data_IF_441167935797
#
_entry.id   IF_441167935797
#
_cell.length_a   1.000
_cell.length_b   1.000
_cell.length_c   1.000
_cell.angle_alpha   90.00
_cell.angle_beta   90.00
_cell.angle_gamma   90.00
#
_symmetry.space_group_name_H-M   'P 1'
#
loop_
_entity.id
_entity.type
_entity.pdbx_description
1 polymer ?
#
# COMPACT_ATOMS: atom_id res chain seq x y z
N UNK A 1 19.49 -9.41 -9.93
CA UNK A 1 18.45 -8.31 -8.90
C UNK A 1 17.83 -7.50 -9.99
N UNK A 2 16.32 -7.18 -9.43
CA UNK A 2 15.26 -6.76 -10.96
C UNK A 2 14.70 -6.06 -9.80
N UNK A 3 14.79 -4.63 -10.45
CA UNK A 3 14.52 -3.22 -10.00
C UNK A 3 12.84 -3.07 -10.99
N UNK A 4 11.74 -2.92 -9.67
CA UNK A 4 10.32 -2.63 -9.61
C UNK A 4 10.60 -1.56 -10.33
N UNK A 5 9.60 -1.06 -11.08
CA UNK A 5 9.04 0.43 -11.32
C UNK A 5 7.68 0.84 -11.17
N UNK A 6 7.30 1.94 -10.24
CA UNK A 6 5.92 2.05 -10.38
C UNK A 6 5.30 2.31 -11.93
N UNK A 7 3.67 2.37 -12.41
CA UNK A 7 3.34 2.61 -13.32
C UNK A 7 1.99 3.27 -13.16
N UNK A 8 1.45 4.35 -12.89
CA UNK A 8 0.05 4.99 -12.25
C UNK A 8 -0.87 5.13 -13.68
N UNK A 9 -0.22 5.07 -14.94
CA UNK A 9 -1.13 5.07 -16.37
C UNK A 9 0.19 4.78 -17.65
N UNK A 10 -0.21 4.67 -18.90
CA UNK A 10 0.53 4.07 -20.12
C UNK A 10 2.01 5.37 -19.99
N UNK A 11 1.92 6.60 -19.68
CA UNK A 11 2.93 7.48 -19.47
C UNK A 11 3.84 6.86 -18.56
N UNK A 12 3.86 6.83 -17.62
CA UNK A 12 4.56 6.83 -16.33
C UNK A 12 5.12 4.68 -17.05
N UNK A 13 4.68 4.18 -17.07
CA UNK A 13 4.79 2.68 -18.03
C UNK A 13 6.04 2.46 -18.89
N UNK A 14 5.78 3.42 -20.20
CA UNK A 14 6.74 3.95 -21.47
C UNK A 14 7.74 4.09 -20.55
N UNK A 15 7.39 5.48 -19.67
CA UNK A 15 8.98 6.27 -18.87
C UNK A 15 9.97 5.09 -17.92
N UNK A 16 8.58 4.09 -17.51
CA UNK A 16 9.74 2.71 -16.65
C UNK A 16 10.23 2.24 -17.41
N UNK A 17 9.84 1.70 -18.62
CA UNK A 17 10.26 0.59 -19.54
C UNK A 17 11.33 1.31 -19.99
N UNK A 18 11.78 2.82 -20.71
CA UNK A 18 12.24 3.53 -21.09
C UNK A 18 13.73 3.67 -20.42
N UNK A 19 13.57 3.79 -19.27
CA UNK A 19 14.75 3.86 -17.73
C UNK A 19 15.25 2.68 -17.53
N UNK A 20 14.61 1.84 -17.82
CA UNK A 20 15.03 0.15 -17.82
C UNK A 20 14.76 -0.55 -16.23
N UNK A 21 13.70 -0.50 -16.49
CA UNK A 21 12.73 -1.34 -15.39
C UNK A 21 12.89 -2.47 -16.01
N UNK A 22 13.17 -3.81 -14.81
CA UNK A 22 12.69 -5.34 -15.24
C UNK A 22 11.49 -5.83 -15.06
N UNK A 23 10.63 -5.05 -14.42
CA UNK A 23 9.51 -5.25 -14.21
C UNK A 23 8.34 -3.69 -13.36
N UNK A 24 7.31 -3.79 -13.62
CA UNK A 24 6.50 -2.67 -13.18
C UNK A 24 5.35 -3.28 -12.26
N UNK A 25 5.14 -2.29 -11.59
CA UNK A 25 3.86 -2.50 -10.95
C UNK A 25 2.81 -1.64 -10.96
N UNK A 26 1.54 -1.72 -11.35
CA UNK A 26 0.39 -1.21 -11.49
C UNK A 26 -1.04 -1.48 -10.95
N UNK A 27 -1.85 -0.45 -10.73
CA UNK A 27 -3.33 -0.79 -10.13
C UNK A 27 -4.28 -0.97 -10.83
N UNK A 28 -5.44 -1.88 -10.79
CA UNK A 28 -6.42 -1.33 -11.32
C UNK A 28 -7.71 -0.36 -10.85
N UNK A 29 -8.25 -0.15 -11.25
CA UNK A 29 -9.63 0.62 -10.47
C UNK A 29 -9.71 0.24 -9.48
N UNK A 30 -9.92 -0.78 -8.57
CA UNK A 30 -10.39 -1.54 -7.76
C UNK A 30 -9.24 -2.10 -7.08
N UNK A 31 -9.64 -2.38 -5.73
CA UNK A 31 -8.64 -3.68 -5.09
C UNK A 31 -7.18 -2.99 -5.24
N UNK A 32 -6.53 -1.39 -5.08
CA UNK A 32 -5.23 -1.20 -5.08
C UNK A 32 -5.53 -0.11 -3.93
N UNK A 33 -4.21 0.32 -3.26
CA UNK A 33 -3.98 1.15 -2.20
C UNK A 33 -4.04 2.70 -2.85
N UNK A 34 -3.95 2.76 -4.03
CA UNK A 34 -4.13 4.00 -4.40
C UNK A 34 -5.31 4.40 -5.09
N UNK A 35 -6.45 4.21 -4.77
CA UNK A 35 -7.84 4.43 -5.45
C UNK A 35 -8.00 5.96 -6.11
N UNK A 36 -7.27 6.89 -5.77
CA UNK A 36 -7.08 8.16 -6.22
C UNK A 36 -6.22 8.82 -7.25
N UNK A 37 -5.06 7.52 -7.80
CA UNK A 37 -3.93 7.75 -8.59
C UNK A 37 -4.82 7.83 -9.76
N UNK A 38 -4.09 7.87 -10.77
CA UNK A 38 -4.92 7.60 -12.44
C UNK A 38 -4.50 6.30 -12.24
N UNK A 39 -5.62 5.18 -12.36
CA UNK A 39 -4.89 3.94 -12.34
C UNK A 39 -5.53 3.27 -13.75
N UNK A 40 -5.45 1.85 -14.19
CA UNK A 40 -5.52 1.30 -15.26
C UNK A 40 -6.80 0.90 -14.96
N UNK A 41 -7.57 0.98 -16.16
CA UNK A 41 -9.12 0.36 -16.79
C UNK A 41 -9.09 -1.14 -17.01
N UNK A 42 -9.59 -1.60 -16.46
CA UNK A 42 -9.58 -3.08 -16.43
C UNK A 42 -9.48 -3.74 -18.54
N UNK A 43 -10.21 -2.81 -19.02
CA UNK A 43 -9.95 -2.99 -20.41
C UNK A 43 -8.66 -2.09 -21.38
N UNK A 44 -8.01 -1.26 -20.17
CA UNK A 44 -6.30 -0.70 -20.40
C UNK A 44 -5.49 -2.06 -20.08
N UNK A 45 -5.70 -2.52 -19.10
CA UNK A 45 -4.72 -3.79 -19.01
C UNK A 45 -3.80 -4.85 -19.96
N UNK A 46 -4.54 -5.68 -20.57
CA UNK A 46 -4.33 -6.00 -21.61
C UNK A 46 -3.21 -5.24 -22.77
N UNK A 47 -3.37 -4.25 -23.11
CA UNK A 47 -2.31 -3.21 -23.55
C UNK A 47 -1.31 -2.79 -23.20
N UNK A 48 -1.17 -2.55 -21.74
CA UNK A 48 -0.41 -2.63 -21.08
C UNK A 48 0.85 -3.57 -20.67
N UNK A 49 -0.03 -4.87 -20.74
CA UNK A 49 0.91 -5.67 -20.15
C UNK A 49 1.59 -6.44 -21.66
N UNK A 50 1.13 -6.27 -23.02
CA UNK A 50 1.29 -6.48 -24.16
C UNK A 50 2.69 -5.46 -24.74
N UNK A 51 2.29 -4.43 -24.07
CA UNK A 51 3.22 -3.34 -24.47
C UNK A 51 5.06 -3.61 -23.80
N UNK A 52 4.57 -3.61 -22.46
CA UNK A 52 5.76 -4.24 -21.24
C UNK A 52 6.67 -5.43 -21.76
N UNK A 53 5.66 -6.52 -22.12
CA UNK A 53 5.89 -7.79 -22.42
C UNK A 53 6.96 -7.95 -23.92
N UNK A 54 6.79 -6.97 -24.61
CA UNK A 54 7.17 -6.41 -26.44
C UNK A 54 8.53 -6.07 -25.45
N UNK A 55 8.73 -5.66 -24.54
CA UNK A 55 9.87 -4.96 -24.09
C UNK A 55 10.82 -5.86 -23.22
N UNK A 56 10.20 -6.95 -22.92
CA UNK A 56 10.65 -7.83 -21.77
C UNK A 56 10.66 -7.31 -20.26
N UNK A 57 9.53 -6.85 -19.78
CA UNK A 57 9.19 -6.07 -18.85
C UNK A 57 8.09 -6.75 -18.20
N UNK A 58 8.24 -7.27 -16.93
CA UNK A 58 7.01 -8.25 -16.43
C UNK A 58 6.40 -7.07 -15.71
N UNK A 59 4.81 -7.18 -15.43
CA UNK A 59 4.03 -6.57 -14.83
C UNK A 59 3.33 -6.98 -13.98
N UNK A 60 3.39 -6.81 -12.47
CA UNK A 60 2.77 -7.22 -11.42
C UNK A 60 1.44 -6.21 -11.15
N UNK A 61 0.24 -6.80 -10.70
CA UNK A 61 -0.84 -6.01 -10.17
C UNK A 61 -1.46 -5.51 -8.97
N UNK A 62 -1.44 -4.78 -8.05
CA UNK A 62 -1.67 -4.40 -6.99
C UNK A 62 -3.01 -4.97 -6.62
N UNK A 63 -3.47 -5.67 -5.14
CA UNK A 63 -4.37 -6.31 -5.02
C UNK A 63 -4.85 -5.82 -3.17
N UNK A 64 -4.48 -5.13 -2.82
CA UNK A 64 -3.64 -5.06 -1.67
C UNK A 64 -4.29 -3.38 -0.51
N UNK A 65 -5.70 -3.71 -0.55
CA UNK A 65 -6.42 -2.89 0.23
C UNK A 65 -6.84 -3.79 1.09
N UNK A 66 -7.04 -3.65 2.67
CA UNK A 66 -7.73 -4.07 3.22
C UNK A 66 -8.97 -4.54 2.70
N UNK A 67 -9.13 -5.79 3.02
CA UNK A 67 -10.19 -6.82 1.98
C UNK A 67 -11.43 -6.52 3.31
N UNK A 68 -12.59 -6.17 3.41
CA UNK A 68 -14.15 -6.34 3.73
C UNK A 68 -14.80 -7.72 3.17
N UNK A 69 -15.81 -8.22 3.55
CA UNK A 69 -16.49 -9.43 2.70
C UNK A 69 -17.27 -8.90 1.88
N UNK A 70 -17.62 -7.67 1.25
CA UNK A 70 -18.42 -7.65 -0.32
C UNK A 70 -17.20 -7.15 -1.01
N UNK A 71 -15.89 -6.97 -0.66
CA UNK A 71 -14.60 -6.88 -1.56
C UNK A 71 -13.90 -8.41 -2.24
N UNK A 72 -14.18 -9.64 -1.40
CA UNK A 72 -13.95 -10.92 -1.31
C UNK A 72 -14.87 -11.39 -2.54
N UNK A 73 -16.21 -11.04 -2.52
CA UNK A 73 -17.07 -11.84 -3.62
C UNK A 73 -16.68 -10.95 -5.25
N UNK A 74 -15.96 -10.36 -5.35
CA UNK A 74 -15.91 -9.18 -6.58
C UNK A 74 -14.09 -9.61 -6.99
N UNK A 75 -13.42 -10.94 -6.19
CA UNK A 75 -12.04 -10.95 -6.08
C UNK A 75 -11.95 -11.96 -7.73
N UNK A 76 -13.14 -13.13 -7.45
CA UNK A 76 -12.52 -14.18 -8.72
C UNK A 76 -12.33 -13.56 -9.82
N UNK A 77 -13.79 -12.97 -10.39
CA UNK A 77 -13.78 -12.08 -12.03
C UNK A 77 -12.53 -11.71 -12.03
N UNK A 78 -11.92 -10.46 -10.89
CA UNK A 78 -10.89 -9.47 -11.11
C UNK A 78 -9.84 -10.33 -11.44
N UNK A 79 -9.24 -11.46 -10.66
CA UNK A 79 -7.90 -12.30 -10.92
C UNK A 79 -8.04 -12.75 -12.08
N UNK A 80 -9.20 -13.86 -12.59
CA UNK A 80 -9.52 -14.40 -13.74
C UNK A 80 -9.11 -13.44 -14.96
N UNK A 81 -9.71 -11.93 -14.77
CA UNK A 81 -9.57 -11.26 -15.62
C UNK A 81 -7.92 -11.00 -16.19
N UNK A 82 -7.25 -10.81 -14.97
CA UNK A 82 -5.73 -9.94 -15.01
C UNK A 82 -5.07 -11.31 -15.90
N UNK A 83 -5.59 -12.90 -15.41
CA UNK A 83 -4.70 -13.81 -15.43
C UNK A 83 -5.05 -14.24 -17.11
N UNK A 84 -6.42 -13.95 -17.35
CA UNK A 84 -6.48 -13.89 -19.08
C UNK A 84 -5.88 -12.45 -19.85
N UNK A 85 -5.86 -11.90 -18.97
CA UNK A 85 -4.92 -10.24 -19.28
C UNK A 85 -3.27 -10.48 -19.56
N UNK A 86 -2.41 -11.84 -18.80
CA UNK A 86 -1.42 -11.85 -19.14
C UNK A 86 -0.26 -11.68 -18.09
N UNK A 87 -0.94 -10.58 -16.61
CA UNK A 87 -0.03 -10.57 -16.01
C UNK A 87 0.70 -11.38 -15.38
N UNK A 88 1.66 -10.99 -14.93
CA UNK A 88 3.06 -12.23 -14.43
C UNK A 88 2.58 -11.89 -13.11
N UNK A 89 2.55 -11.11 -11.92
CA UNK A 89 2.29 -11.43 -10.54
C UNK A 89 1.22 -10.48 -10.01
N UNK A 90 0.85 -10.70 -9.02
CA UNK A 90 -0.33 -10.34 -7.88
C UNK A 90 0.73 -9.65 -6.59
N UNK A 91 0.54 -8.58 -6.48
CA UNK A 91 0.70 -8.16 -5.02
C UNK A 91 -0.07 -7.78 -4.42
N UNK A 92 -0.25 -9.07 -3.03
CA UNK A 92 -1.49 -8.76 -2.10
C UNK A 92 -1.29 -8.80 -1.23
N UNK A 93 -2.49 -7.74 -0.45
CA UNK A 93 -2.02 -7.67 0.75
C UNK A 93 -2.64 -8.25 2.07
N UNK A 94 -3.63 -9.50 1.47
CA UNK A 94 -4.80 -9.93 2.78
C UNK A 94 -4.79 -11.22 2.04
N UNK A 95 -4.66 -12.27 3.36
CA UNK A 95 -4.76 -13.60 3.54
C UNK A 95 -6.15 -14.20 2.48
N UNK A 96 -7.01 -13.61 2.81
CA UNK A 96 -8.11 -14.68 2.54
C UNK A 96 -7.96 -14.15 0.29
N UNK A 97 -7.71 -12.74 0.39
CA UNK A 97 -7.47 -12.73 -1.24
C UNK A 97 -6.46 -13.31 -1.72
N UNK A 98 -4.99 -13.27 -1.09
CA UNK A 98 -4.19 -14.41 -1.39
C UNK A 98 -4.60 -16.11 -1.58
N UNK A 99 -5.48 -16.35 -0.74
CA UNK A 99 -6.00 -17.67 -0.74
C UNK A 99 -6.82 -17.95 -2.17
N UNK A 100 -8.06 -16.59 -2.24
CA UNK A 100 -8.99 -16.27 -3.55
C UNK A 100 -7.93 -16.86 -4.81
N UNK A 101 -6.86 -15.73 -4.96
CA UNK A 101 -6.22 -15.65 -6.22
C UNK A 101 -5.08 -17.01 -6.44
N UNK A 102 -4.83 -18.01 -5.44
CA UNK A 102 -4.32 -19.29 -5.93
C UNK A 102 -5.19 -20.05 -6.61
N UNK A 103 -6.26 -20.11 -6.05
CA UNK A 103 -7.64 -20.80 -6.16
C UNK A 103 -7.89 -20.81 -7.64
N UNK A 104 -8.00 -19.53 -7.92
CA UNK A 104 -8.52 -19.02 -9.53
C UNK A 104 -7.98 -18.64 -10.51
N UNK A 105 -6.62 -18.42 -10.23
CA UNK A 105 -5.46 -18.15 -10.73
C UNK A 105 -4.31 -18.38 -10.77
N UNK A 106 -3.70 -20.04 -10.66
CA UNK A 106 -3.01 -20.76 -9.80
C UNK A 106 -1.58 -20.58 -10.40
N UNK A 107 -1.17 -19.80 -11.62
CA UNK A 107 -0.06 -19.56 -12.22
C UNK A 107 0.21 -18.90 -12.25
N UNK A 108 -0.44 -17.56 -12.01
CA UNK A 108 -0.03 -16.22 -12.00
C UNK A 108 0.90 -16.31 -10.22
N UNK A 109 1.90 -15.75 -10.48
CA UNK A 109 2.88 -15.29 -9.22
C UNK A 109 2.19 -14.71 -7.93
N UNK A 110 2.17 -14.97 -7.23
CA UNK A 110 1.61 -14.29 -5.34
C UNK A 110 2.72 -13.48 -4.89
N UNK A 111 3.02 -12.26 -4.97
CA UNK A 111 3.45 -11.64 -3.79
C UNK A 111 2.74 -10.99 -2.76
N UNK A 112 3.53 -11.03 -1.60
CA UNK A 112 2.62 -10.56 -0.50
C UNK A 112 3.43 -9.23 -0.45
N UNK A 113 2.39 -8.36 -0.33
CA UNK A 113 2.67 -6.97 -0.02
C UNK A 113 3.34 -6.59 1.08
N UNK A 114 3.85 -5.31 1.30
CA UNK A 114 4.49 -4.94 2.51
C UNK A 114 2.86 -4.09 3.36
N UNK A 115 1.72 -4.05 3.10
CA UNK A 115 0.49 -4.45 3.62
C UNK A 115 0.40 -5.28 4.73
N UNK A 116 1.03 -6.40 4.60
CA UNK A 116 0.97 -7.69 4.74
C UNK A 116 1.92 -7.81 6.32
N UNK A 117 2.89 -6.36 6.67
CA UNK A 117 3.75 -6.39 7.62
C UNK A 117 5.05 -7.27 8.08
N UNK A 118 5.13 -7.89 6.76
CA UNK A 118 6.16 -9.33 7.10
C UNK A 118 7.83 -8.38 7.02
N UNK A 119 8.23 -8.64 8.62
CA UNK A 119 9.53 -8.49 9.20
C UNK A 119 10.07 -9.31 9.78
N UNK A 120 10.10 -11.08 9.42
CA UNK A 120 10.90 -11.71 10.33
C UNK A 120 10.48 -12.79 9.29
N UNK A 121 11.80 -13.46 9.21
CA UNK A 121 11.65 -14.69 8.40
C UNK A 121 10.74 -15.85 9.22
N UNK A 122 10.32 -16.15 9.69
CA UNK A 122 9.39 -17.14 10.43
C UNK A 122 7.56 -16.64 10.06
N UNK A 123 7.47 -15.61 9.67
CA UNK A 123 6.15 -15.08 8.81
C UNK A 123 6.64 -14.99 7.00
N UNK A 124 7.46 -14.73 6.47
CA UNK A 124 7.94 -15.19 5.31
C UNK A 124 7.90 -16.52 4.94
N UNK A 125 8.52 -17.42 5.81
CA UNK A 125 8.38 -18.72 6.23
C UNK A 125 6.73 -19.38 5.72
N UNK A 126 5.69 -18.66 6.80
CA UNK A 126 4.19 -18.58 6.51
C UNK A 126 3.65 -18.72 4.96
N UNK A 127 4.08 -17.33 5.03
CA UNK A 127 3.25 -17.03 3.42
C UNK A 127 4.04 -17.71 2.64
N UNK A 128 5.27 -18.09 2.42
CA UNK A 128 5.72 -19.37 1.48
C UNK A 128 5.16 -20.75 1.54
N UNK A 129 4.96 -21.15 2.80
CA UNK A 129 3.83 -22.23 2.63
C UNK A 129 1.71 -22.30 2.14
N UNK A 130 1.80 -20.84 2.18
CA UNK A 130 0.78 -20.48 1.58
C UNK A 130 0.88 -20.20 -0.39
N UNK A 131 2.18 -20.26 -0.04
CA UNK A 131 2.39 -20.21 -2.00
C UNK A 131 2.79 -19.30 -2.73
N UNK A 132 2.98 -18.40 -1.34
CA UNK A 132 4.31 -17.11 -2.16
C UNK A 132 5.48 -17.19 -2.65
N UNK A 133 5.22 -16.78 -3.65
CA UNK A 133 6.87 -16.66 -4.73
C UNK A 133 7.71 -15.62 -4.17
N UNK A 134 7.11 -14.43 -3.57
CA UNK A 134 7.87 -13.27 -2.96
C UNK A 134 7.39 -12.64 -2.25
N UNK A 135 7.91 -11.57 -1.10
CA UNK A 135 7.65 -11.39 0.09
C UNK A 135 8.51 -9.64 -0.24
N UNK A 136 7.12 -8.89 0.34
CA UNK A 136 7.71 -7.67 -0.03
C UNK A 136 8.03 -6.92 1.66
N UNK A 137 9.26 -6.97 1.89
CA UNK A 137 9.48 -6.24 3.43
C UNK A 137 8.59 -4.94 3.85
N UNK A 138 8.01 -5.39 5.00
CA UNK A 138 7.53 -4.25 6.07
C UNK A 138 9.04 -3.14 5.76
N UNK A 139 8.69 -1.62 5.45
CA UNK A 139 8.91 -0.41 5.78
C UNK A 139 9.92 -0.39 6.88
N UNK A 140 9.64 -0.41 7.82
CA UNK A 140 9.46 0.02 9.16
C UNK A 140 11.41 -0.88 9.57
N UNK A 141 11.52 -2.13 8.10
CA UNK A 141 12.82 -2.58 8.64
C UNK A 141 14.56 -2.22 8.49
N UNK A 142 15.51 -2.21 9.29
CA UNK A 142 16.41 -1.68 8.55
C UNK A 142 17.64 -2.62 7.63
N UNK A 143 18.24 -2.69 7.03
CA UNK A 143 19.35 -3.20 6.06
C UNK A 143 19.59 -4.60 6.94
N UNK A 144 20.42 -4.44 8.33
CA UNK A 144 20.08 -5.58 9.38
C UNK A 144 19.13 -6.77 9.14
N UNK A 145 17.98 -5.92 9.60
CA UNK A 145 16.97 -7.05 9.59
C UNK A 145 16.40 -7.32 7.96
N UNK A 146 16.61 -6.86 7.04
CA UNK A 146 15.98 -8.14 5.82
C UNK A 146 17.34 -8.93 5.44
N UNK A 147 18.76 -8.27 5.80
CA UNK A 147 19.57 -9.14 5.70
C UNK A 147 19.40 -10.50 6.71
N UNK A 148 18.97 -10.20 7.86
CA UNK A 148 19.02 -11.67 8.81
C UNK A 148 17.56 -12.46 8.26
N UNK A 149 16.46 -11.63 7.29
CA UNK A 149 14.60 -12.13 7.14
C UNK A 149 15.26 -13.05 6.13
N UNK A 150 16.33 -12.64 5.15
CA UNK A 150 16.88 -13.71 3.91
C UNK A 150 17.65 -14.47 4.26
N UNK A 151 18.47 -15.01 5.65
CA UNK A 151 18.92 -16.24 5.90
C UNK A 151 18.01 -16.66 6.45
N UNK A 152 17.28 -16.50 7.12
CA UNK A 152 16.02 -16.77 7.55
C UNK A 152 15.26 -17.30 7.26
N UNK A 153 14.61 -17.06 5.69
CA UNK A 153 13.84 -17.14 4.71
C UNK A 153 13.72 -18.47 3.59
N UNK A 154 13.00 -19.12 3.09
CA UNK A 154 13.17 -20.11 2.11
C UNK A 154 13.95 -19.81 1.18
N UNK A 155 15.11 -20.68 0.68
CA UNK A 155 16.10 -20.20 -0.21
C UNK A 155 15.27 -19.20 -2.17
N UNK A 156 13.95 -19.99 -1.94
CA UNK A 156 13.69 -19.99 -3.42
C UNK A 156 12.42 -18.77 -3.54
N UNK A 157 11.87 -18.43 -1.82
CA UNK A 157 11.35 -17.32 -1.80
C UNK A 157 11.82 -15.96 -2.04
N UNK A 158 11.69 -14.87 -3.11
CA UNK A 158 12.40 -13.70 -3.10
C UNK A 158 11.97 -13.00 -1.80
N UNK A 159 12.82 -11.79 -1.60
CA UNK A 159 12.49 -10.95 -1.04
C UNK A 159 13.02 -9.74 -1.78
N UNK A 160 11.65 -8.93 -1.27
CA UNK A 160 11.89 -7.37 -2.23
C UNK A 160 12.00 -6.16 -1.15
N UNK A 161 12.53 -5.60 -1.10
CA UNK A 161 12.59 -4.22 -0.70
C UNK A 161 12.62 -2.66 -1.02
N UNK A 162 11.96 -1.85 -0.46
CA UNK A 162 11.90 -0.10 -0.82
C UNK A 162 12.94 0.47 -1.18
N UNK A 163 13.68 0.36 -2.24
CA UNK A 163 14.85 1.28 -2.44
C UNK A 163 14.58 2.78 -2.34
N UNK A 164 13.52 3.13 -2.94
CA UNK A 164 12.58 4.65 -2.91
C UNK A 164 11.58 4.82 -2.26
N UNK A 165 10.97 5.55 -1.78
CA UNK A 165 9.66 6.11 -2.48
C UNK A 165 9.57 7.06 -1.01
N UNK A 166 8.07 7.35 -0.96
CA UNK A 166 7.44 7.95 0.55
C UNK A 166 7.37 6.60 1.82
N UNK A 167 7.84 7.41 2.90
CA UNK A 167 7.21 6.33 4.27
C UNK A 167 5.96 6.95 4.62
N UNK A 168 4.88 6.13 5.03
CA UNK A 168 3.68 5.95 5.81
C UNK A 168 4.34 6.07 7.16
N UNK A 169 3.85 7.27 7.65
CA UNK A 169 3.77 7.14 9.32
C UNK A 169 3.33 6.27 9.87
N UNK A 170 2.02 5.43 9.79
CA UNK A 170 1.99 4.24 10.19
C UNK A 170 2.21 3.03 9.79
N UNK A 171 2.58 1.99 10.58
CA UNK A 171 3.25 1.06 9.98
C UNK A 171 2.39 -0.04 8.79
N UNK A 172 3.49 -0.06 8.19
CA UNK A 172 2.92 -0.87 6.67
C UNK A 172 1.65 -0.50 6.24
N UNK A 173 1.79 0.86 6.18
CA UNK A 173 0.12 1.47 5.42
C UNK A 173 -1.13 1.44 6.45
N UNK A 174 -1.65 0.42 7.63
CA UNK A 174 -2.77 0.54 8.39
C UNK A 174 -2.74 1.75 9.31
N UNK A 175 -3.42 2.42 8.47
CA UNK A 175 -4.01 4.00 9.76
C UNK A 175 -5.50 4.10 9.21
N UNK A 176 -5.57 4.20 10.95
CA UNK A 176 -6.96 5.02 10.68
C UNK A 176 -7.52 6.59 10.79
N UNK A 177 -6.39 7.59 10.91
CA UNK A 177 -6.46 8.48 11.33
C UNK A 177 -7.18 9.44 9.92
N UNK A 178 -7.04 8.90 8.75
CA UNK A 178 -7.79 9.74 7.62
C UNK A 178 -9.44 9.13 7.41
N UNK A 179 -9.66 7.89 8.11
CA UNK A 179 -10.84 7.65 8.48
C UNK A 179 -12.05 8.25 9.59
N UNK A 180 -11.47 8.47 10.59
CA UNK A 180 -11.70 9.44 11.95
C UNK A 180 -11.71 10.62 10.99
N UNK A 181 -10.59 11.63 10.76
CA UNK A 181 -10.74 13.17 10.67
C UNK A 181 -11.52 13.26 9.22
N UNK A 182 -11.95 12.77 8.50
CA UNK A 182 -12.23 13.03 6.62
C UNK A 182 -13.21 11.85 6.36
N UNK A 183 -13.62 10.84 7.26
CA UNK A 183 -14.67 9.99 6.85
C UNK A 183 -13.68 9.01 5.53
N UNK A 184 -12.75 9.26 5.01
CA UNK A 184 -12.15 8.32 4.49
C UNK A 184 -11.27 7.59 4.51
N UNK A 185 -11.15 6.08 4.75
CA UNK A 185 -10.68 5.23 5.08
C UNK A 185 -8.91 5.15 3.75
N UNK A 186 -7.96 5.26 4.47
CA UNK A 186 -6.76 5.18 4.04
C UNK A 186 -6.34 3.44 3.56
N UNK A 187 -6.56 2.51 4.40
CA UNK A 187 -6.80 1.05 4.05
C UNK A 187 -7.73 0.91 3.13
N UNK A 188 -8.52 1.35 2.46
CA UNK A 188 -9.32 1.37 1.30
C UNK A 188 -8.72 2.06 -0.08
N UNK A 189 -7.16 2.49 0.03
CA UNK A 189 -6.61 3.92 -0.82
C UNK A 189 -6.85 4.67 -0.77
N UNK A 190 -8.11 5.66 -0.23
CA UNK A 190 -8.53 6.83 0.11
C UNK A 190 -7.69 8.08 1.09
N UNK A 191 -6.99 7.42 1.26
CA UNK A 191 -5.74 8.50 2.01
C UNK A 191 -5.89 9.75 1.93
N UNK A 192 -6.51 10.81 2.79
CA UNK A 192 -6.25 12.03 2.73
C UNK A 192 -4.86 12.72 3.02
N UNK A 193 -4.01 12.33 3.53
CA UNK A 193 -2.73 12.15 4.30
C UNK A 193 -2.59 12.95 5.16
N UNK A 194 -3.49 13.09 6.51
CA UNK A 194 -3.42 13.77 7.70
C UNK A 194 -2.06 13.96 8.58
N UNK A 195 -1.78 13.00 8.30
CA UNK A 195 -0.22 13.21 9.12
C UNK A 195 0.95 13.91 8.45
N UNK A 196 0.84 14.77 7.03
CA UNK A 196 1.24 15.40 6.78
C UNK A 196 0.38 16.94 6.55
N UNK A 197 -0.68 16.92 7.11
CA UNK A 197 -0.84 18.39 8.00
C UNK A 197 -0.50 19.93 8.47
N UNK A 198 -0.67 20.46 8.36
CA UNK A 198 0.12 21.58 9.44
C UNK A 198 -1.14 21.56 10.52
N UNK A 199 -0.18 21.42 11.97
CA UNK A 199 -1.82 21.57 13.24
C UNK A 199 -1.04 22.44 13.89
N UNK A 200 -2.12 22.82 14.43
CA UNK A 200 -1.46 24.07 15.87
C UNK A 200 -2.02 23.55 17.02
N UNK A 201 -1.05 23.92 18.01
CA UNK A 201 -0.94 23.31 19.29
C UNK A 201 -2.05 23.67 20.36
N UNK A 202 -3.30 23.80 20.79
CA UNK A 202 -4.01 24.97 21.07
C UNK A 202 -4.45 24.08 22.56
N UNK A 203 -4.56 24.93 23.93
CA UNK A 203 -5.46 24.11 24.85
C UNK A 203 -6.66 24.12 24.70
N UNK A 204 -7.32 23.35 25.13
CA UNK A 204 -8.49 22.79 24.89
C UNK A 204 -9.54 23.29 26.50
N UNK A 205 -10.49 23.67 25.82
CA UNK A 205 -11.51 24.37 26.87
C UNK A 205 -12.28 22.93 27.16
N UNK A 206 -12.34 22.93 28.67
CA UNK A 206 -13.17 21.67 29.51
C UNK A 206 -14.27 22.01 28.86
N UNK A 207 -14.90 22.95 28.18
CA UNK A 207 -16.24 23.52 27.54
C UNK A 207 -16.90 22.75 26.43
N UNK A 208 -15.59 21.88 25.87
CA UNK A 208 -15.66 21.71 24.55
C UNK A 208 -15.51 19.76 24.01
N UNK A 209 -15.78 19.59 25.24
CA UNK A 209 -15.81 17.89 25.39
C UNK A 209 -16.87 17.61 25.79
N UNK A 210 -18.09 17.72 24.80
CA UNK A 210 -19.01 17.09 24.92
C UNK A 210 -19.26 15.16 25.05
N UNK A 211 -19.60 14.85 25.74
CA UNK A 211 -19.43 13.11 25.97
C UNK A 211 -20.70 12.22 25.16
N UNK A 212 -21.71 12.77 24.81
CA UNK A 212 -23.00 12.73 24.46
C UNK A 212 -23.18 12.52 23.15
N UNK A 213 -22.63 13.29 22.51
CA UNK A 213 -22.83 13.30 21.04
C UNK A 213 -22.47 12.09 19.84
N UNK A 214 -23.04 11.40 19.40
CA UNK A 214 -22.57 10.57 18.41
C UNK A 214 -22.49 10.46 17.48
N UNK A 215 -21.36 10.25 17.24
CA UNK A 215 -20.14 10.12 15.79
C UNK A 215 -20.29 10.18 14.55
N UNK A 216 -21.86 10.45 13.83
CA UNK A 216 -22.36 10.30 13.49
C UNK A 216 -23.48 11.10 12.44
N UNK A 217 -22.82 12.76 12.90
CA UNK A 217 -23.06 14.08 12.17
C UNK A 217 -22.51 14.04 10.88
N UNK A 218 -22.77 14.66 9.95
CA UNK A 218 -22.16 15.39 8.43
C UNK A 218 -20.92 16.36 9.36
N UNK A 219 -19.54 15.67 8.90
CA UNK A 219 -18.40 16.36 9.60
C UNK A 219 -17.88 17.27 8.25
N UNK A 220 -18.47 18.55 8.75
CA UNK A 220 -18.29 19.53 7.94
C UNK A 220 -16.66 19.67 7.18
N UNK A 221 -16.34 19.35 6.53
CA UNK A 221 -14.94 19.57 5.74
C UNK A 221 -13.86 20.02 6.57
N UNK A 222 -13.10 19.91 7.29
CA UNK A 222 -12.37 20.59 8.55
C UNK A 222 -11.32 21.44 7.44
N UNK A 223 -11.45 22.35 7.30
CA UNK A 223 -10.65 23.67 6.78
C UNK A 223 -8.92 23.36 6.91
N UNK A 224 -8.11 23.65 5.72
CA UNK A 224 -6.40 23.17 6.38
C UNK A 224 -6.46 23.63 7.47
N UNK A 225 -6.71 24.65 8.55
CA UNK A 225 -6.35 24.79 9.55
C UNK A 225 -7.24 24.19 10.81
N UNK A 226 -7.41 22.96 10.73
CA UNK A 226 -7.71 22.31 11.64
C UNK A 226 -7.39 22.76 13.09
N UNK A 227 -7.84 22.91 14.66
CA UNK A 227 -6.92 22.86 15.21
C UNK A 227 -7.20 21.43 16.18
N UNK A 228 -6.12 20.84 16.79
CA UNK A 228 -6.04 19.56 17.02
C UNK A 228 -6.21 20.02 18.80
N UNK A 229 -7.11 19.96 19.77
CA UNK A 229 -6.58 19.74 20.82
C UNK A 229 -6.46 18.73 21.21
N UNK A 230 -5.11 18.70 22.23
CA UNK A 230 -4.53 17.65 23.07
C UNK A 230 -4.49 17.85 24.85
N UNK A 231 -5.25 16.82 24.78
CA UNK A 231 -5.71 16.74 26.62
C UNK A 231 -3.77 17.32 27.31
N UNK A 232 -3.95 18.58 28.08
CA UNK A 232 -2.96 19.05 29.21
C UNK A 232 -1.99 17.47 29.71
N UNK A 233 -1.28 16.88 29.67
CA UNK A 233 -0.35 16.02 29.73
C UNK A 233 0.79 16.75 30.64
N UNK A 234 1.11 16.84 32.08
CA UNK A 234 2.44 17.44 32.54
C UNK A 234 3.76 17.25 31.90
N UNK A 235 3.77 16.19 31.32
CA UNK A 235 4.94 15.54 30.30
C UNK A 235 5.05 15.90 28.88
N UNK A 236 5.08 16.88 28.45
CA UNK A 236 5.65 17.59 26.95
C UNK A 236 6.50 17.56 26.51
N UNK A 237 6.98 16.31 26.10
CA UNK A 237 8.73 15.95 25.59
C UNK A 237 8.86 17.10 24.55
N UNK A 238 9.16 17.64 24.33
CA UNK A 238 9.66 19.22 23.39
C UNK A 238 10.04 18.68 22.13
N UNK A 239 9.24 18.21 21.27
CA UNK A 239 9.88 17.99 20.12
C UNK A 239 10.33 19.31 19.05
N UNK A 240 11.45 20.11 19.48
CA UNK A 240 12.21 21.06 18.83
C UNK A 240 12.95 20.14 17.69
N UNK A 241 12.27 19.84 16.28
CA UNK A 241 13.14 19.92 15.44
C UNK A 241 12.28 20.11 14.39
N UNK A 242 12.03 20.77 13.40
CA UNK A 242 11.79 21.07 12.18
C UNK A 242 11.86 19.86 11.09
N UNK A 243 10.93 19.00 10.71
CA UNK A 243 11.59 17.97 10.11
C UNK A 243 11.28 19.18 8.65
N UNK A 244 12.25 19.52 8.35
CA UNK A 244 12.56 19.98 6.84
C UNK A 244 12.06 19.15 5.99
N UNK A 245 11.26 19.12 4.71
CA UNK A 245 11.06 18.31 3.77
C UNK A 245 11.73 17.39 3.16
N UNK A 246 11.03 16.16 3.65
CA UNK A 246 12.22 15.41 2.80
C UNK A 246 11.48 15.23 1.36
N UNK A 247 12.05 15.51 0.31
CA UNK A 247 11.15 15.93 -0.99
C UNK A 247 11.20 14.68 -1.60
N UNK A 248 9.91 14.09 -1.49
CA UNK A 248 9.71 12.52 -2.09
C UNK A 248 9.16 12.35 -3.65
N UNK A 249 10.08 11.53 -4.21
CA UNK A 249 9.43 11.26 -5.45
C UNK A 249 8.50 9.87 -5.06
N UNK A 250 7.58 10.40 -5.70
CA UNK A 250 6.43 8.88 -5.44
C UNK A 250 6.52 7.56 -6.28
N UNK A 251 6.96 6.73 -5.38
CA UNK A 251 7.20 5.43 -6.23
C UNK A 251 5.01 5.18 -6.07
#
# INVERSE_FOLDING_TARGET
MELLAPAGGMEQLRAAVAFGADAVYLAAERFGMRARAANFRMDEIPAAVAFAHDHGVKVHVTCNILMHPDDIDGLPPFFRALDAAGVDAFIIGDVGAFAVAGDVAPWVERHVSTQASVANGAAARVWHSLGASRVVCAREMSLADIARLRQDAPPDLEIEAFAHGAMCMAVSGRCLISSYLTGRSGNKGHCTQPCRWSYQLGTASPAAMRPDEPVGGDLGRPSPTSVVELPQSENAIGIQGGLKSLSLIHI
#
